data_IF_988971515555
#
_entry.id   IF_988971515555
#
_cell.length_a   1.000
_cell.length_b   1.000
_cell.length_c   1.000
_cell.angle_alpha   90.00
_cell.angle_beta   90.00
_cell.angle_gamma   90.00
#
_symmetry.space_group_name_H-M   'P 1'
#
loop_
_entity.id
_entity.type
_entity.pdbx_description
1 polymer ?
#
# COMPACT_ATOMS: atom_id res chain seq x y z
N UNK A 1 -63.68 -33.70 -15.43
CA UNK A 1 -62.79 -33.87 -14.02
C UNK A 1 -61.69 -33.46 -14.07
N UNK A 2 -61.17 -33.08 -12.99
CA UNK A 2 -60.19 -32.75 -12.48
C UNK A 2 -59.43 -32.83 -10.68
N UNK A 3 -58.30 -33.13 -10.77
CA UNK A 3 -58.24 -33.93 -9.45
C UNK A 3 -56.69 -33.90 -9.66
N UNK A 4 -55.87 -34.14 -8.04
CA UNK A 4 -54.40 -33.10 -8.75
C UNK A 4 -53.45 -34.17 -7.76
N UNK A 5 -51.93 -33.79 -8.06
CA UNK A 5 -51.05 -33.99 -6.96
C UNK A 5 -49.88 -33.35 -7.87
N UNK A 6 -48.67 -32.40 -6.94
CA UNK A 6 -48.75 -32.17 -5.64
C UNK A 6 -47.07 -31.19 -5.77
N UNK A 7 -47.21 -30.02 -5.19
CA UNK A 7 -46.25 -29.22 -4.29
C UNK A 7 -44.55 -29.37 -5.53
N UNK A 8 -44.22 -27.72 -5.17
CA UNK A 8 -44.15 -26.73 -3.81
C UNK A 8 -43.85 -25.30 -4.58
N UNK A 9 -44.57 -24.31 -4.34
CA UNK A 9 -43.82 -22.98 -3.66
C UNK A 9 -43.01 -22.73 -2.63
N UNK A 10 -42.92 -21.40 -2.18
CA UNK A 10 -41.24 -20.88 -1.98
C UNK A 10 -41.59 -20.70 -0.74
N UNK A 11 -39.63 -20.32 -0.17
CA UNK A 11 -39.67 -19.83 1.05
C UNK A 11 -37.71 -19.65 1.09
N UNK A 12 -37.45 -18.00 1.01
CA UNK A 12 -37.59 -17.10 2.07
C UNK A 12 -37.26 -17.10 3.37
N UNK A 13 -35.58 -16.56 3.79
CA UNK A 13 -34.96 -15.81 4.88
C UNK A 13 -34.17 -16.30 6.04
N UNK A 14 -33.04 -15.97 5.83
CA UNK A 14 -32.57 -15.27 7.13
C UNK A 14 -31.52 -16.12 8.54
N UNK A 15 -31.06 -15.91 9.02
CA UNK A 15 -30.16 -16.02 10.25
C UNK A 15 -29.52 -16.85 10.29
N UNK A 16 -28.07 -17.49 11.10
CA UNK A 16 -27.09 -16.08 12.34
C UNK A 16 -25.85 -16.79 12.51
N UNK A 17 -24.84 -16.33 12.42
CA UNK A 17 -23.77 -17.06 13.84
C UNK A 17 -23.14 -17.80 13.77
N UNK A 18 -21.66 -17.76 13.77
CA UNK A 18 -21.10 -18.53 13.79
C UNK A 18 -19.46 -18.30 14.01
N UNK A 19 -18.92 -17.57 15.30
CA UNK A 19 -17.38 -16.56 15.16
C UNK A 19 -16.32 -17.87 15.84
N UNK A 20 -15.03 -17.83 14.54
CA UNK A 20 -13.77 -18.13 14.94
C UNK A 20 -12.95 -18.18 13.50
N UNK A 21 -12.02 -17.41 13.31
CA UNK A 21 -10.77 -17.30 14.16
C UNK A 21 -10.30 -15.36 14.00
N UNK A 22 -10.27 -15.18 14.62
CA UNK A 22 -9.13 -13.36 14.07
C UNK A 22 -7.92 -14.21 14.51
N UNK A 23 -7.34 -13.97 13.30
CA UNK A 23 -5.81 -14.27 12.58
C UNK A 23 -5.29 -13.06 12.22
N UNK A 24 -5.36 -12.67 13.97
CA UNK A 24 -4.38 -11.34 14.14
C UNK A 24 -2.96 -11.53 12.73
N UNK A 25 -2.93 -10.54 12.05
CA UNK A 25 -1.32 -10.79 11.26
C UNK A 25 -0.45 -10.19 12.20
N UNK A 26 0.22 -11.73 12.74
CA UNK A 26 1.74 -10.98 13.51
C UNK A 26 2.51 -10.12 12.47
N UNK A 27 2.10 -9.39 13.29
CA UNK A 27 3.13 -8.18 13.35
C UNK A 27 4.57 -8.66 12.62
N UNK A 28 4.71 -8.34 11.51
CA UNK A 28 6.25 -8.27 11.55
C UNK A 28 7.52 -7.46 12.22
N UNK A 29 8.62 -8.15 13.02
CA UNK A 29 8.80 -7.55 13.69
C UNK A 29 9.47 -6.33 12.91
N UNK A 30 9.66 -4.84 13.80
CA UNK A 30 10.50 -3.68 13.59
C UNK A 30 11.68 -3.49 12.90
N UNK A 31 11.39 -4.13 11.39
CA UNK A 31 12.81 -4.22 10.87
C UNK A 31 12.73 -2.77 11.31
N UNK A 32 14.35 -2.78 12.34
CA UNK A 32 14.93 -1.15 12.59
C UNK A 32 15.31 -0.89 11.32
N UNK A 33 14.35 0.20 11.10
CA UNK A 33 13.84 0.95 9.81
C UNK A 33 14.80 2.58 10.01
N UNK A 34 16.29 2.00 9.47
CA UNK A 34 17.54 2.49 9.45
C UNK A 34 16.84 3.63 8.28
N UNK A 35 17.35 4.88 8.10
CA UNK A 35 17.06 6.01 7.38
C UNK A 35 17.43 5.53 5.64
N UNK A 36 16.29 5.82 4.92
CA UNK A 36 16.64 4.69 3.64
C UNK A 36 16.98 6.11 2.67
N UNK A 37 18.50 6.25 2.97
CA UNK A 37 19.25 7.17 2.58
C UNK A 37 20.00 6.86 1.17
N UNK A 38 20.00 7.65 0.66
CA UNK A 38 20.66 7.41 -1.23
C UNK A 38 22.19 6.28 -0.94
N UNK A 39 22.97 6.66 0.28
CA UNK A 39 23.83 5.63 0.47
C UNK A 39 23.35 4.09 0.82
N UNK A 40 22.60 4.27 1.43
CA UNK A 40 21.96 2.44 1.73
C UNK A 40 21.40 2.02 0.56
N UNK A 41 20.78 2.59 -0.46
CA UNK A 41 20.06 2.59 -1.75
C UNK A 41 20.75 1.77 -2.77
N UNK A 42 22.07 2.68 -2.36
CA UNK A 42 23.41 2.33 -3.51
C UNK A 42 23.73 0.91 -3.14
N UNK A 43 24.25 0.43 -1.91
CA UNK A 43 25.12 -0.10 -1.41
C UNK A 43 24.12 -1.67 -1.77
N UNK A 44 22.82 -1.43 -1.78
CA UNK A 44 21.54 -2.49 -1.86
C UNK A 44 21.69 -2.95 -3.66
N UNK A 45 22.31 -2.50 -4.59
CA UNK A 45 22.44 -2.38 -5.79
C UNK A 45 21.37 -2.77 -6.78
N UNK A 46 20.50 -3.88 -7.08
CA UNK A 46 19.60 -4.27 -7.96
C UNK A 46 18.34 -4.50 -7.09
N UNK A 47 18.35 -4.59 -5.91
CA UNK A 47 17.44 -4.88 -4.63
C UNK A 47 16.28 -6.16 -4.87
N UNK A 48 15.31 -5.41 -4.44
CA UNK A 48 14.21 -6.93 -4.18
C UNK A 48 12.81 -6.06 -4.24
N UNK A 49 12.25 -6.86 -5.30
CA UNK A 49 11.15 -6.06 -5.39
C UNK A 49 10.07 -5.98 -3.99
N UNK A 50 9.03 -4.73 -4.09
CA UNK A 50 8.10 -4.92 -2.54
C UNK A 50 7.27 -5.66 -2.79
N UNK A 51 6.42 -5.85 -1.82
CA UNK A 51 5.26 -6.87 -1.71
C UNK A 51 4.34 -5.72 -1.49
N UNK A 52 3.79 -6.30 -3.32
CA UNK A 52 2.69 -6.17 -3.87
C UNK A 52 0.88 -6.84 -3.62
N UNK A 53 0.29 -5.98 -3.97
CA UNK A 53 -1.22 -6.81 -3.58
C UNK A 53 -1.62 -6.96 -5.04
N UNK A 54 -2.87 -7.64 -5.57
CA UNK A 54 -3.59 -8.11 -6.25
C UNK A 54 -4.72 -7.05 -6.91
N UNK A 55 -4.95 -6.01 -5.80
CA UNK A 55 -5.74 -4.69 -5.74
C UNK A 55 -5.88 -3.95 -4.20
N UNK A 56 -6.49 -2.73 -4.52
CA UNK A 56 -6.23 -2.25 -2.77
C UNK A 56 -7.18 -2.85 -2.17
N UNK A 57 -6.84 -2.60 -0.80
CA UNK A 57 -7.65 -3.13 0.45
C UNK A 57 -8.87 -2.33 0.44
N UNK A 58 -10.27 -3.82 0.49
CA UNK A 58 -11.69 -3.09 0.44
C UNK A 58 -11.92 -2.20 -0.58
N UNK A 59 -10.82 -2.41 -2.10
CA UNK A 59 -11.24 -1.43 -3.16
C UNK A 59 -11.20 -0.40 -3.32
N UNK A 60 -10.36 0.15 -2.00
CA UNK A 60 -10.10 1.58 -2.23
C UNK A 60 -8.38 2.38 -2.08
N UNK A 61 -7.99 2.67 -3.04
CA UNK A 61 -6.87 3.04 -3.06
C UNK A 61 -6.48 4.02 -2.10
N UNK A 62 -5.34 4.44 -2.07
CA UNK A 62 -4.94 5.82 -1.46
C UNK A 62 -4.43 6.66 -2.34
N UNK A 63 -4.02 7.96 -2.02
CA UNK A 63 -4.06 8.34 -3.08
C UNK A 63 -2.43 8.95 -2.97
N UNK A 64 -1.44 8.28 -3.71
CA UNK A 64 -0.30 7.88 -3.68
C UNK A 64 0.52 9.48 -3.87
N UNK A 65 -0.42 10.51 -4.74
CA UNK A 65 0.40 11.44 -4.95
C UNK A 65 0.49 12.51 -3.88
N UNK A 66 -0.48 12.21 -3.49
CA UNK A 66 0.17 13.20 -1.77
C UNK A 66 1.57 12.99 -1.22
N UNK A 67 1.89 12.08 -1.67
CA UNK A 67 3.80 12.03 -1.60
C UNK A 67 4.69 12.84 -2.82
N UNK A 68 5.51 13.69 -2.36
CA UNK A 68 5.89 14.92 -2.78
C UNK A 68 6.99 13.77 -4.06
N UNK A 69 7.07 14.23 -5.12
CA UNK A 69 7.71 13.29 -6.76
C UNK A 69 6.59 11.90 -6.82
N UNK A 70 5.87 11.59 -6.24
CA UNK A 70 4.70 10.88 -6.65
C UNK A 70 3.68 11.76 -7.84
N UNK A 71 3.85 11.80 -8.83
CA UNK A 71 2.90 12.10 -9.79
C UNK A 71 1.98 11.01 -10.62
N UNK A 72 0.99 11.76 -11.29
CA UNK A 72 -0.13 10.49 -11.67
C UNK A 72 0.52 8.93 -12.75
N UNK A 73 1.44 9.61 -13.18
CA UNK A 73 2.55 8.70 -14.03
C UNK A 73 2.99 7.71 -12.90
N UNK A 74 3.58 7.83 -11.89
CA UNK A 74 4.46 7.04 -10.97
C UNK A 74 2.98 6.59 -10.16
N UNK A 75 2.38 7.03 -9.60
CA UNK A 75 0.77 6.38 -8.73
C UNK A 75 0.39 5.83 -9.90
N UNK A 76 0.58 5.40 -11.01
CA UNK A 76 -0.07 4.09 -12.01
C UNK A 76 1.15 2.86 -12.23
N UNK A 77 2.05 3.48 -12.24
CA UNK A 77 3.78 2.79 -11.71
C UNK A 77 3.78 2.08 -10.47
N UNK A 78 2.94 2.70 -9.43
CA UNK A 78 2.71 2.04 -7.91
C UNK A 78 2.02 0.80 -8.15
N UNK A 79 0.71 1.39 -8.56
CA UNK A 79 -0.32 0.78 -8.99
C UNK A 79 -0.50 -0.69 -9.79
N UNK A 80 0.40 -0.69 -10.68
CA UNK A 80 0.82 -1.91 -11.64
C UNK A 80 1.94 -2.90 -10.72
N UNK A 81 2.26 -2.47 -9.89
CA UNK A 81 3.47 -2.97 -9.13
C UNK A 81 2.66 -3.66 -8.07
N UNK A 82 1.44 -3.36 -7.64
CA UNK A 82 0.66 -3.39 -6.49
C UNK A 82 0.88 -2.87 -5.44
N UNK A 83 0.97 -1.92 -5.24
CA UNK A 83 1.40 -0.41 -3.95
C UNK A 83 0.46 0.21 -4.69
N UNK A 84 -0.65 0.35 -3.67
CA UNK A 84 -1.77 1.27 -3.23
C UNK A 84 -2.45 1.78 -2.01
N UNK A 85 -1.01 1.87 -1.39
CA UNK A 85 -1.36 2.49 0.04
C UNK A 85 0.02 3.10 0.72
N UNK A 86 -0.16 3.92 1.60
CA UNK A 86 1.08 4.32 1.97
C UNK A 86 1.53 3.16 2.88
N UNK A 87 0.80 2.49 3.48
CA UNK A 87 1.77 1.55 4.41
C UNK A 87 2.75 0.84 4.22
N UNK A 88 2.36 0.52 2.15
CA UNK A 88 3.23 -0.36 2.01
C UNK A 88 4.49 0.31 1.33
N UNK A 89 4.67 1.19 1.22
CA UNK A 89 5.99 2.43 1.03
C UNK A 89 6.57 2.54 2.00
N UNK A 90 5.75 3.02 3.50
CA UNK A 90 5.94 2.81 4.68
C UNK A 90 7.15 1.94 5.23
N UNK A 91 6.63 0.84 4.45
CA UNK A 91 7.70 -0.51 5.18
C UNK A 91 8.54 -0.81 4.21
N UNK A 92 8.74 -0.12 2.91
CA UNK A 92 9.69 0.13 2.45
C UNK A 92 11.65 0.14 3.13
N UNK A 93 12.51 -0.79 2.96
CA UNK A 93 13.64 -0.88 2.99
C UNK A 93 14.55 -0.51 2.23
N UNK A 94 16.26 -0.69 2.06
CA UNK A 94 16.85 0.58 1.12
C UNK A 94 16.73 -0.86 -0.48
N UNK A 95 16.66 -2.03 -0.03
CA UNK A 95 16.63 -3.16 -1.16
C UNK A 95 15.33 -2.74 -1.70
N UNK A 96 13.64 -2.56 -1.53
CA UNK A 96 12.85 -2.12 -1.40
C UNK A 96 12.44 -0.71 -2.73
N UNK A 97 13.60 0.04 -2.24
CA UNK A 97 13.81 1.73 -3.01
C UNK A 97 14.25 1.36 -3.99
N UNK A 98 15.16 0.88 -3.97
CA UNK A 98 16.55 0.47 -5.02
C UNK A 98 15.65 -0.73 -6.00
N UNK A 99 14.96 -1.29 -6.07
CA UNK A 99 14.30 -2.13 -6.84
C UNK A 99 12.98 -1.32 -7.96
N UNK A 100 12.87 -0.20 -6.82
CA UNK A 100 11.92 0.53 -7.46
C UNK A 100 12.36 1.10 -8.49
N UNK A 101 13.25 2.56 -7.78
CA UNK A 101 14.57 2.88 -8.52
C UNK A 101 14.68 2.25 -9.81
N UNK A 102 15.07 1.73 -9.88
CA UNK A 102 15.26 0.68 -10.95
C UNK A 102 14.74 0.27 -12.06
N UNK A 103 13.64 0.29 -11.52
CA UNK A 103 11.90 -0.56 -12.56
C UNK A 103 11.35 0.63 -12.49
N UNK A 104 11.85 2.15 -12.68
CA UNK A 104 11.24 3.32 -12.99
C UNK A 104 12.17 4.18 -14.15
N UNK A 105 11.99 3.79 -15.49
CA UNK A 105 13.68 4.14 -16.70
C UNK A 105 13.69 5.34 -16.61
N UNK A 106 11.98 6.34 -16.80
CA UNK A 106 12.31 7.72 -17.10
C UNK A 106 12.23 8.56 -15.73
N UNK A 107 12.43 7.70 -14.21
CA UNK A 107 11.99 8.50 -12.94
C UNK A 107 13.03 7.57 -11.70
N UNK A 108 14.50 7.77 -12.22
CA UNK A 108 15.76 6.76 -11.31
C UNK A 108 15.86 7.68 -10.18
N UNK A 109 16.00 7.01 -9.16
CA UNK A 109 16.70 7.49 -7.70
C UNK A 109 15.52 8.60 -7.18
N UNK A 110 14.22 8.64 -7.87
CA UNK A 110 13.27 9.84 -7.20
C UNK A 110 12.94 8.65 -5.94
N UNK A 111 12.70 7.82 -5.48
CA UNK A 111 11.78 7.07 -4.11
C UNK A 111 12.86 7.57 -2.99
N UNK A 112 14.11 7.02 -3.61
CA UNK A 112 15.02 7.84 -2.17
C UNK A 112 15.26 9.39 -2.37
N UNK A 113 15.59 10.50 -3.38
CA UNK A 113 15.81 11.20 -3.21
C UNK A 113 14.33 12.50 -2.42
N UNK A 114 13.34 11.98 -3.20
CA UNK A 114 12.35 12.46 -2.94
C UNK A 114 11.45 11.83 -1.62
N UNK A 115 12.31 11.20 -1.15
CA UNK A 115 12.05 10.31 0.20
C UNK A 115 10.56 9.91 0.65
N UNK A 116 9.87 9.08 0.05
CA UNK A 116 9.02 8.91 -0.54
C UNK A 116 8.58 8.03 0.98
N UNK A 117 9.39 6.82 1.50
CA UNK A 117 8.97 5.90 2.38
C UNK A 117 8.87 7.07 3.77
N UNK A 118 9.67 8.04 4.19
CA UNK A 118 9.23 8.95 5.00
C UNK A 118 8.32 9.58 5.32
N UNK A 119 8.02 10.17 3.83
CA UNK A 119 6.58 10.74 3.89
C UNK A 119 6.01 9.98 3.91
N UNK A 120 5.45 8.79 3.46
CA UNK A 120 4.40 7.76 3.66
C UNK A 120 4.22 7.12 5.81
N UNK A 121 5.69 7.37 5.97
CA UNK A 121 5.26 7.20 7.19
C UNK A 121 4.90 8.06 8.68
N UNK A 122 5.23 9.36 8.20
CA UNK A 122 4.49 10.39 8.38
C UNK A 122 3.50 11.03 7.97
N UNK A 123 2.51 10.52 6.76
CA UNK A 123 1.22 10.19 6.73
C UNK A 123 0.69 9.96 7.70
N UNK A 124 1.00 7.88 8.09
CA UNK A 124 0.67 7.08 8.81
C UNK A 124 0.60 7.77 10.76
N UNK A 125 1.65 8.33 10.87
CA UNK A 125 1.60 8.99 11.84
C UNK A 125 1.21 9.74 12.32
N UNK A 126 0.91 11.42 11.63
CA UNK A 126 -0.03 12.36 11.80
C UNK A 126 -0.55 12.70 10.85
N UNK A 127 -0.97 11.64 10.01
CA UNK A 127 -2.18 12.07 9.55
C UNK A 127 -2.08 12.63 8.22
N UNK A 128 -2.85 12.71 6.94
CA UNK A 128 -2.87 13.50 5.99
C UNK A 128 -2.83 15.32 5.71
N UNK A 129 -3.57 15.67 6.93
CA UNK A 129 -3.82 16.92 7.06
C UNK A 129 -2.59 17.54 7.87
N UNK A 130 -2.25 17.53 8.51
CA UNK A 130 -0.82 17.91 9.62
C UNK A 130 0.14 17.11 8.14
N UNK A 131 0.36 16.58 8.02
CA UNK A 131 1.28 16.00 6.83
C UNK A 131 1.48 17.16 5.61
N UNK A 132 0.23 17.56 5.33
CA UNK A 132 -0.08 18.57 3.85
C UNK A 132 0.62 20.10 4.51
N UNK A 133 0.42 20.50 6.01
CA UNK A 133 1.18 21.89 6.40
C UNK A 133 2.21 21.36 6.59
N UNK A 134 3.05 20.70 6.94
CA UNK A 134 4.72 20.04 6.82
C UNK A 134 5.55 20.27 5.71
N UNK A 135 4.38 19.62 4.75
CA UNK A 135 5.04 19.86 3.27
C UNK A 135 5.23 20.48 2.77
N UNK A 136 4.23 21.52 3.18
CA UNK A 136 5.07 23.19 2.23
C UNK A 136 6.20 23.66 2.54
N UNK A 137 7.00 23.27 3.96
CA UNK A 137 8.54 23.27 4.21
C UNK A 137 8.79 22.31 4.37
N UNK A 138 8.83 21.39 3.98
CA UNK A 138 9.37 20.19 3.40
C UNK A 138 10.11 19.71 4.49
N UNK A 139 9.23 19.89 5.60
CA UNK A 139 9.73 19.30 7.10
C UNK A 139 9.29 17.59 7.23
N UNK A 140 9.82 17.15 6.06
CA UNK A 140 9.42 15.13 6.21
C UNK A 140 10.44 14.15 7.28
#
# INVERSE_FOLDING_TARGET
AKAPAKAKAPAKAKAEGGAKAAAKPKAAAPVAFAAVDDAAVDAAGAGSKPKGLAGPKAGKADDLKLIEGIGPVLEKVCHDNGVYHFDQIAAWGPAEVAWMNGNMPRFKGRVSRDKWVAQARLILEVGIEEFLERAKTNNY
#
